data_IF_065823099907
#
_entry.id   IF_065823099907
#
_cell.length_a   1.000
_cell.length_b   1.000
_cell.length_c   1.000
_cell.angle_alpha   90.00
_cell.angle_beta   90.00
_cell.angle_gamma   90.00
#
_symmetry.space_group_name_H-M   'P 1'
#
loop_
_entity.id
_entity.type
_entity.pdbx_description
1 polymer ?
#
# COMPACT_ATOMS: atom_id res chain seq x y z
N UNK A 1 -64.62 6.34 -33.29
CA UNK A 1 -65.18 7.34 -32.19
C UNK A 1 -64.74 7.72 -31.50
N UNK A 2 -63.62 8.97 -31.51
CA UNK A 2 -63.94 10.13 -30.92
C UNK A 2 -63.98 9.47 -28.89
N UNK A 3 -63.43 10.32 -28.26
CA UNK A 3 -63.20 11.91 -27.59
C UNK A 3 -61.91 11.48 -26.78
N UNK A 4 -61.36 13.06 -26.84
CA UNK A 4 -60.44 13.52 -26.27
C UNK A 4 -61.25 14.65 -25.12
N UNK A 5 -60.80 15.20 -24.06
CA UNK A 5 -60.82 16.14 -23.68
C UNK A 5 -59.56 17.00 -22.84
N UNK A 6 -58.93 17.86 -22.79
CA UNK A 6 -59.81 18.97 -22.61
C UNK A 6 -58.49 20.02 -21.92
N UNK A 7 -58.10 20.77 -21.88
CA UNK A 7 -56.95 21.90 -21.52
C UNK A 7 -57.55 22.34 -20.59
N UNK A 8 -57.54 22.77 -19.67
CA UNK A 8 -57.78 23.92 -18.63
C UNK A 8 -56.68 24.88 -18.74
N UNK A 9 -56.57 25.94 -18.44
CA UNK A 9 -55.34 26.67 -18.07
C UNK A 9 -55.73 27.11 -16.47
N UNK A 10 -54.88 26.80 -15.74
CA UNK A 10 -54.72 27.44 -14.36
C UNK A 10 -53.84 28.78 -14.12
N UNK A 11 -54.76 29.50 -13.61
CA UNK A 11 -55.00 30.85 -13.34
C UNK A 11 -53.64 31.34 -12.59
N UNK A 12 -53.23 32.53 -12.95
CA UNK A 12 -51.83 32.96 -12.68
C UNK A 12 -51.78 33.16 -11.22
N UNK A 13 -50.93 32.31 -10.20
CA UNK A 13 -50.39 32.89 -8.95
C UNK A 13 -49.44 34.40 -9.08
N UNK A 14 -49.99 35.29 -8.05
CA UNK A 14 -49.27 36.80 -8.20
C UNK A 14 -47.46 36.71 -7.78
N UNK A 15 -46.92 37.63 -8.37
CA UNK A 15 -45.46 37.28 -8.28
C UNK A 15 -45.08 37.92 -6.93
N UNK A 16 -44.34 37.49 -5.89
CA UNK A 16 -43.92 38.69 -4.56
C UNK A 16 -42.90 39.45 -5.49
N UNK A 17 -43.20 40.65 -4.60
CA UNK A 17 -42.31 41.71 -4.60
C UNK A 17 -40.91 41.84 -4.44
N UNK A 18 -40.00 42.46 -5.09
CA UNK A 18 -38.33 42.59 -5.29
C UNK A 18 -38.18 42.83 -3.78
N UNK A 19 -37.53 41.78 -2.91
CA UNK A 19 -37.40 41.78 -1.46
C UNK A 19 -35.83 42.46 -1.76
N UNK A 20 -35.65 43.32 -0.43
CA UNK A 20 -34.56 44.40 -0.38
C UNK A 20 -33.52 43.32 -0.27
N UNK A 21 -32.33 43.92 -1.02
CA UNK A 21 -30.86 43.67 -0.91
C UNK A 21 -30.30 43.69 0.29
N UNK A 22 -29.71 42.35 0.87
CA UNK A 22 -29.32 42.36 1.73
C UNK A 22 -27.50 42.73 1.50
N UNK A 23 -27.38 43.81 1.89
CA UNK A 23 -26.13 44.52 1.63
C UNK A 23 -24.79 43.28 2.03
N UNK A 24 -24.03 42.48 1.42
CA UNK A 24 -22.63 42.06 1.85
C UNK A 24 -21.97 42.94 2.13
N UNK A 25 -21.15 42.67 3.20
CA UNK A 25 -20.06 43.59 3.81
C UNK A 25 -18.89 43.52 2.33
N UNK A 26 -18.29 44.24 2.11
CA UNK A 26 -17.38 44.02 0.93
C UNK A 26 -16.35 42.86 1.83
N UNK A 27 -15.72 42.14 0.85
CA UNK A 27 -14.87 41.50 1.25
C UNK A 27 -13.52 42.12 1.74
N UNK A 28 -13.09 41.44 2.99
CA UNK A 28 -11.93 42.29 3.37
C UNK A 28 -10.48 41.38 2.62
N UNK A 29 -9.63 42.14 2.38
CA UNK A 29 -8.36 41.86 1.56
C UNK A 29 -7.68 40.83 2.19
N UNK A 30 -7.71 39.63 2.20
CA UNK A 30 -6.41 38.97 3.05
C UNK A 30 -4.89 39.38 3.43
N UNK A 31 -4.93 39.36 4.86
CA UNK A 31 -3.58 39.51 4.87
C UNK A 31 -2.02 39.32 3.87
N UNK A 32 -1.54 39.44 3.23
CA UNK A 32 -0.81 39.39 2.36
C UNK A 32 0.46 38.64 3.14
N UNK A 33 1.14 37.58 2.41
CA UNK A 33 2.22 36.69 2.45
C UNK A 33 3.16 37.27 3.45
N UNK A 34 3.76 36.90 4.80
CA UNK A 34 4.89 37.60 5.77
C UNK A 34 5.98 36.62 4.96
N UNK A 35 6.80 37.64 4.45
CA UNK A 35 8.49 36.88 3.54
C UNK A 35 8.90 36.06 4.65
N UNK A 36 9.10 34.71 4.89
CA UNK A 36 10.22 34.34 5.75
C UNK A 36 9.39 32.90 6.37
N UNK A 37 8.56 32.04 5.86
CA UNK A 37 8.67 30.69 6.03
C UNK A 37 8.71 30.13 4.93
N UNK A 38 9.47 29.37 4.32
CA UNK A 38 9.83 28.28 3.37
C UNK A 38 9.72 26.57 4.42
N UNK A 39 8.00 26.80 4.15
CA UNK A 39 7.76 25.34 4.94
C UNK A 39 8.06 24.37 3.00
N UNK A 40 9.28 23.89 3.35
CA UNK A 40 9.09 22.72 2.74
C UNK A 40 8.29 21.41 3.15
N UNK A 41 6.72 21.79 2.55
CA UNK A 41 6.05 20.76 2.97
C UNK A 41 6.35 19.73 1.93
N UNK A 42 7.05 18.90 2.53
CA UNK A 42 7.01 17.25 2.76
C UNK A 42 6.14 16.37 2.65
N UNK A 43 4.91 16.59 1.98
CA UNK A 43 3.78 15.99 2.05
C UNK A 43 4.00 14.88 1.37
N UNK A 44 4.28 14.13 2.58
CA UNK A 44 4.61 12.77 3.18
C UNK A 44 3.61 11.98 2.34
N UNK A 45 3.05 11.01 1.37
CA UNK A 45 2.61 9.70 0.76
C UNK A 45 3.22 8.90 1.92
N UNK A 46 2.08 8.88 3.16
CA UNK A 46 2.22 8.10 4.10
C UNK A 46 1.27 7.44 3.59
N UNK A 47 2.15 6.07 2.81
CA UNK A 47 2.13 5.10 2.29
C UNK A 47 1.81 4.26 3.87
N UNK A 48 0.84 4.31 4.31
CA UNK A 48 0.80 3.35 5.75
C UNK A 48 0.55 1.72 5.02
N UNK A 49 2.21 1.72 4.89
CA UNK A 49 3.09 0.15 5.78
C UNK A 49 2.63 0.08 7.04
N UNK A 50 1.66 -0.24 7.20
CA UNK A 50 0.78 -0.52 8.92
C UNK A 50 1.68 -1.79 8.91
N UNK A 51 2.88 -2.09 9.30
CA UNK A 51 3.50 -2.81 9.64
C UNK A 51 3.86 -2.34 11.49
N UNK A 52 2.67 -3.29 11.96
CA UNK A 52 2.98 -2.92 13.71
C UNK A 52 3.44 -3.49 13.99
N UNK A 53 5.05 -3.19 14.20
CA UNK A 53 6.21 -4.47 14.78
C UNK A 53 6.08 -3.93 16.54
N UNK A 54 4.73 -4.34 16.66
CA UNK A 54 5.33 -4.68 18.36
C UNK A 54 6.03 -5.02 18.87
N UNK A 55 7.28 -4.67 18.91
CA UNK A 55 8.38 -5.00 19.19
C UNK A 55 8.08 -4.47 21.21
N UNK A 56 7.56 -5.79 22.06
CA UNK A 56 7.29 -5.66 23.58
C UNK A 56 9.04 -6.50 24.03
N UNK A 57 9.34 -4.83 24.43
CA UNK A 57 10.40 -4.82 25.20
C UNK A 57 9.82 -5.35 26.60
N UNK A 58 10.07 -6.53 26.94
CA UNK A 58 10.12 -6.64 28.23
C UNK A 58 10.80 -6.54 29.25
N UNK A 59 10.85 -5.66 30.04
CA UNK A 59 12.06 -5.22 31.12
C UNK A 59 11.62 -5.53 32.11
N UNK A 60 11.87 -6.71 32.42
CA UNK A 60 12.06 -7.29 33.64
C UNK A 60 13.59 -6.86 34.48
N UNK A 61 13.39 -5.56 35.45
CA UNK A 61 14.43 -5.89 36.71
C UNK A 61 13.90 -7.08 37.28
N UNK A 62 14.63 -7.64 37.33
CA UNK A 62 15.52 -8.77 38.78
C UNK A 62 16.58 -8.06 39.56
N UNK A 63 15.83 -8.33 40.65
CA UNK A 63 17.31 -7.86 41.96
C UNK A 63 17.86 -9.47 42.29
N UNK A 64 19.17 -9.00 42.55
CA UNK A 64 20.20 -10.04 42.63
C UNK A 64 19.82 -10.55 43.83
N UNK A 65 20.22 -11.71 44.08
CA UNK A 65 20.03 -12.87 45.06
C UNK A 65 21.58 -13.62 45.39
N UNK A 66 21.72 -13.93 46.46
CA UNK A 66 23.16 -14.57 46.57
C UNK A 66 23.64 -15.32 46.24
N UNK A 67 25.09 -15.36 45.64
CA UNK A 67 25.93 -16.68 45.56
C UNK A 67 26.32 -17.63 46.23
N UNK A 68 26.02 -18.81 45.46
CA UNK A 68 26.08 -20.32 46.18
C UNK A 68 27.16 -20.78 44.89
N UNK A 69 28.67 -20.90 46.03
CA UNK A 69 29.55 -21.85 45.74
C UNK A 69 29.49 -23.26 44.54
N UNK A 70 30.11 -22.86 43.78
CA UNK A 70 29.93 -23.62 42.50
C UNK A 70 30.66 -25.32 42.70
N UNK A 71 29.71 -26.16 42.81
CA UNK A 71 30.21 -27.49 42.52
C UNK A 71 30.51 -28.09 41.24
N UNK A 72 31.40 -28.83 40.79
CA UNK A 72 32.00 -29.33 39.92
C UNK A 72 31.17 -30.16 39.25
N UNK A 73 29.81 -29.37 38.07
CA UNK A 73 29.07 -30.44 37.63
C UNK A 73 29.49 -30.82 36.01
N UNK A 74 29.96 -32.39 35.58
CA UNK A 74 30.31 -32.46 34.41
C UNK A 74 29.29 -31.92 33.25
N UNK A 75 30.16 -31.82 32.14
CA UNK A 75 30.03 -31.22 31.12
C UNK A 75 29.42 -31.91 30.22
N UNK A 76 28.13 -31.42 29.81
CA UNK A 76 27.05 -31.96 29.48
C UNK A 76 27.37 -32.08 28.12
N UNK A 77 27.57 -33.19 27.38
CA UNK A 77 27.57 -33.43 25.71
C UNK A 77 26.74 -32.49 24.83
N UNK A 78 27.35 -31.86 24.19
CA UNK A 78 26.57 -30.98 23.11
C UNK A 78 25.82 -31.44 22.13
N UNK A 79 24.20 -31.74 22.92
CA UNK A 79 23.24 -32.49 21.70
C UNK A 79 22.77 -31.76 20.81
N UNK A 80 23.43 -31.93 19.54
CA UNK A 80 22.98 -30.43 18.55
C UNK A 80 21.31 -31.15 17.99
N UNK A 81 20.93 -30.24 18.90
CA UNK A 81 19.18 -29.65 18.37
C UNK A 81 19.17 -29.58 16.54
N UNK A 82 19.04 -29.97 16.13
CA UNK A 82 18.24 -30.14 14.56
C UNK A 82 17.88 -28.55 14.50
N UNK A 83 18.30 -27.41 13.99
CA UNK A 83 17.34 -26.52 14.04
C UNK A 83 16.17 -26.75 13.02
N UNK A 84 14.49 -26.38 13.62
CA UNK A 84 13.53 -26.81 13.19
C UNK A 84 13.66 -26.46 11.46
N UNK A 85 13.32 -27.05 10.74
CA UNK A 85 13.86 -26.99 8.94
C UNK A 85 11.84 -26.33 8.54
N UNK A 86 12.13 -25.17 7.91
CA UNK A 86 10.85 -24.37 7.68
C UNK A 86 9.98 -25.42 7.07
N UNK A 87 8.87 -25.59 6.67
CA UNK A 87 8.18 -26.11 5.99
C UNK A 87 8.04 -26.29 4.46
N UNK A 88 8.39 -27.68 3.92
CA UNK A 88 9.02 -27.86 2.30
C UNK A 88 7.79 -26.77 1.64
N UNK A 89 8.36 -26.29 0.58
CA UNK A 89 7.53 -25.53 0.23
C UNK A 89 8.26 -25.00 -1.40
N UNK A 90 7.51 -24.27 -2.15
CA UNK A 90 7.69 -24.25 -3.96
C UNK A 90 8.73 -23.03 -4.13
N UNK A 91 8.71 -21.85 -2.73
CA UNK A 91 9.16 -20.66 -2.74
C UNK A 91 10.53 -20.49 -2.14
N UNK A 92 11.26 -19.88 -2.65
CA UNK A 92 12.39 -19.91 -1.28
C UNK A 92 13.15 -18.08 -1.83
N UNK A 93 13.81 -17.71 -0.36
CA UNK A 93 14.09 -15.71 -0.99
C UNK A 93 15.69 -16.25 -0.80
N UNK A 94 16.09 -17.47 -0.78
CA UNK A 94 17.36 -17.67 -1.16
C UNK A 94 17.88 -16.98 -2.56
N UNK A 95 18.82 -16.71 -2.65
CA UNK A 95 19.52 -15.70 -3.49
C UNK A 95 18.85 -14.31 -3.71
N UNK A 96 17.44 -13.88 -2.77
CA UNK A 96 17.47 -12.44 -3.33
C UNK A 96 18.30 -11.48 -2.10
N UNK A 97 19.17 -10.93 -3.08
CA UNK A 97 20.03 -9.82 -1.87
C UNK A 97 19.52 -8.61 -1.88
N UNK A 98 18.73 -8.10 -2.79
CA UNK A 98 17.68 -6.73 -2.91
C UNK A 98 16.33 -6.96 -3.59
N UNK A 99 15.24 -7.08 -2.61
CA UNK A 99 13.84 -7.23 -2.75
C UNK A 99 13.55 -6.18 -3.80
N UNK A 100 13.99 -5.38 -4.48
CA UNK A 100 13.63 -4.18 -5.39
C UNK A 100 13.82 -4.72 -6.44
N UNK A 101 15.32 -5.67 -7.09
CA UNK A 101 14.97 -6.79 -8.15
C UNK A 101 14.05 -7.54 -8.30
N UNK A 102 13.26 -7.70 -7.38
CA UNK A 102 12.14 -8.71 -8.06
C UNK A 102 11.14 -8.12 -8.72
N UNK A 103 11.20 -6.30 -8.64
CA UNK A 103 10.36 -5.50 -9.53
C UNK A 103 10.12 -4.76 -10.59
N UNK A 104 9.86 -4.50 -11.66
CA UNK A 104 10.28 -3.68 -13.24
C UNK A 104 9.52 -2.69 -12.85
N UNK A 105 10.33 -1.35 -12.52
CA UNK A 105 9.78 -0.24 -12.48
C UNK A 105 9.14 0.40 -13.77
N UNK A 106 9.53 -0.19 -15.08
CA UNK A 106 9.84 0.78 -16.23
C UNK A 106 7.68 1.13 -16.29
N UNK A 107 7.05 0.46 -16.43
CA UNK A 107 5.62 0.85 -16.37
C UNK A 107 5.04 2.26 -15.49
N UNK A 108 5.91 2.92 -14.41
CA UNK A 108 5.88 3.64 -13.74
C UNK A 108 6.34 5.10 -14.46
N UNK A 109 6.65 5.11 -15.78
CA UNK A 109 7.40 5.97 -16.46
C UNK A 109 6.36 6.56 -17.22
N UNK A 110 5.14 5.61 -17.47
CA UNK A 110 3.97 6.58 -17.81
C UNK A 110 3.15 7.75 -17.38
N UNK A 111 3.41 7.54 -15.63
CA UNK A 111 3.18 8.99 -15.16
C UNK A 111 4.30 9.90 -14.38
N UNK A 112 5.36 9.32 -14.02
CA UNK A 112 6.33 9.85 -13.12
C UNK A 112 7.92 8.88 -13.70
N UNK A 113 8.54 10.01 -13.90
CA UNK A 113 10.08 10.11 -14.49
C UNK A 113 11.27 9.73 -13.83
N UNK A 114 10.90 10.92 -12.89
CA UNK A 114 12.05 11.09 -11.63
C UNK A 114 12.56 10.04 -10.78
N UNK A 115 13.31 8.97 -10.79
CA UNK A 115 13.42 7.79 -9.66
C UNK A 115 13.65 8.89 -8.02
N UNK A 116 12.84 8.19 -7.33
CA UNK A 116 13.36 8.20 -5.57
C UNK A 116 14.10 7.18 -5.19
N UNK A 117 15.02 7.45 -4.10
CA UNK A 117 15.89 5.94 -3.41
C UNK A 117 14.80 5.54 -3.05
N UNK A 118 14.90 4.22 -3.65
CA UNK A 118 14.17 2.77 -3.05
C UNK A 118 14.24 2.75 -1.84
N UNK A 119 13.08 2.01 -0.79
CA UNK A 119 13.50 1.57 0.48
C UNK A 119 12.93 -0.14 0.48
N UNK A 120 14.05 -0.63 0.79
CA UNK A 120 13.92 -2.31 0.63
C UNK A 120 14.49 -2.92 2.40
N UNK A 121 13.82 -3.92 2.65
CA UNK A 121 14.23 -4.75 3.23
C UNK A 121 14.26 -6.55 3.08
N UNK A 122 15.05 -7.52 3.51
CA UNK A 122 15.16 -8.65 3.60
C UNK A 122 15.62 -9.33 5.28
N UNK A 123 14.59 -9.82 5.98
CA UNK A 123 14.49 -10.74 7.16
C UNK A 123 14.70 -11.79 6.97
N UNK A 124 15.81 -12.44 7.05
CA UNK A 124 16.46 -13.44 7.15
C UNK A 124 15.73 -15.05 7.55
N UNK A 125 15.74 -16.00 7.18
CA UNK A 125 14.94 -17.07 7.87
C UNK A 125 15.94 -17.09 9.10
N UNK A 126 15.14 -17.80 10.16
CA UNK A 126 15.52 -17.62 11.27
C UNK A 126 14.38 -19.09 12.12
N UNK A 127 14.97 -19.33 13.43
CA UNK A 127 14.20 -20.25 14.08
C UNK A 127 12.95 -20.24 14.08
N UNK A 128 12.38 -21.04 12.99
CA UNK A 128 10.59 -21.19 13.18
C UNK A 128 10.31 -19.90 11.95
N UNK A 129 11.23 -18.89 11.61
CA UNK A 129 10.77 -17.65 10.50
C UNK A 129 11.14 -17.91 9.46
N UNK A 130 9.86 -18.26 8.56
CA UNK A 130 10.37 -18.36 6.82
C UNK A 130 10.83 -17.40 6.76
N UNK A 131 10.99 -15.86 7.21
CA UNK A 131 12.07 -14.72 6.22
C UNK A 131 10.68 -13.67 5.87
N UNK A 132 11.07 -12.91 5.12
CA UNK A 132 10.77 -11.71 4.46
C UNK A 132 11.18 -10.76 3.59
N UNK A 133 10.38 -10.27 2.49
CA UNK A 133 11.07 -9.45 1.65
C UNK A 133 9.79 -8.13 1.61
N UNK A 134 10.42 -6.86 1.38
CA UNK A 134 10.01 -6.08 0.95
C UNK A 134 10.65 -4.73 0.22
N UNK A 135 9.85 -4.01 -0.83
CA UNK A 135 10.67 -2.93 -1.74
C UNK A 135 9.57 -2.32 -1.81
N UNK A 136 9.58 -1.15 -1.66
CA UNK A 136 9.32 0.62 -2.34
C UNK A 136 10.02 1.19 -3.24
N UNK A 137 9.75 1.27 -4.82
CA UNK A 137 9.81 1.79 -5.60
C UNK A 137 9.15 3.05 -5.81
N UNK A 138 9.64 4.48 -5.93
CA UNK A 138 8.66 5.46 -6.29
C UNK A 138 9.44 6.38 -7.17
N UNK A 139 8.37 7.14 -7.93
CA UNK A 139 8.94 8.24 -9.16
C UNK A 139 8.11 9.25 -8.65
N UNK A 140 8.75 10.51 -9.09
CA UNK A 140 8.21 11.54 -8.94
C UNK A 140 8.51 12.54 -10.60
N UNK A 141 7.34 13.69 -10.95
CA UNK A 141 7.55 14.63 -11.73
C UNK A 141 6.81 15.63 -11.78
N UNK A 142 7.01 16.97 -11.88
CA UNK A 142 6.30 17.51 -12.22
C UNK A 142 5.11 18.01 -13.08
N UNK A 143 4.11 18.28 -12.90
CA UNK A 143 3.39 18.56 -13.62
C UNK A 143 3.27 19.40 -14.41
N UNK A 144 2.79 18.40 -16.04
CA UNK A 144 2.71 19.71 -17.35
C UNK A 144 1.86 20.39 -17.50
N UNK A 145 0.43 20.77 -16.49
CA UNK A 145 -0.58 21.19 -16.02
C UNK A 145 0.06 22.73 -15.66
N UNK A 146 0.86 23.03 -14.15
CA UNK A 146 0.87 24.12 -13.77
C UNK A 146 2.18 24.01 -13.42
N UNK A 147 3.25 23.26 -13.90
CA UNK A 147 4.78 23.47 -13.73
C UNK A 147 4.80 23.25 -11.84
N UNK A 148 4.27 23.18 -11.60
CA UNK A 148 4.21 23.15 -9.15
C UNK A 148 3.84 21.89 -9.02
N UNK A 149 2.92 21.57 -9.50
CA UNK A 149 2.57 20.56 -8.57
C UNK A 149 3.00 19.20 -9.32
N UNK A 150 3.01 18.14 -7.81
CA UNK A 150 3.62 16.85 -8.01
C UNK A 150 3.17 15.74 -8.72
N UNK A 151 3.68 14.98 -9.76
CA UNK A 151 2.62 13.53 -10.11
C UNK A 151 3.44 12.65 -9.32
N UNK A 152 3.22 11.74 -9.11
CA UNK A 152 3.61 10.54 -8.29
C UNK A 152 3.50 9.11 -8.43
N UNK A 153 4.17 7.76 -8.82
CA UNK A 153 3.93 6.72 -9.39
C UNK A 153 5.00 5.87 -8.54
N UNK A 154 4.26 5.17 -7.90
CA UNK A 154 4.97 3.89 -7.05
C UNK A 154 4.63 2.36 -7.32
N UNK A 155 5.85 1.49 -6.95
CA UNK A 155 5.16 0.18 -6.70
C UNK A 155 5.80 -0.45 -5.83
N UNK A 156 5.06 -1.35 -5.03
CA UNK A 156 5.73 -1.91 -3.80
C UNK A 156 5.61 -3.30 -3.76
N UNK A 157 6.29 -4.38 -3.49
CA UNK A 157 6.14 -5.62 -2.98
C UNK A 157 6.44 -5.92 -1.64
N UNK A 158 5.88 -6.93 -1.37
CA UNK A 158 5.79 -7.19 0.73
C UNK A 158 5.69 -8.96 0.18
N UNK A 159 6.32 -9.77 0.21
CA UNK A 159 6.78 -11.53 0.59
C UNK A 159 6.69 -11.93 2.15
N UNK A 160 5.83 -12.58 2.32
CA UNK A 160 6.61 -13.57 3.50
C UNK A 160 6.05 -14.83 3.45
N UNK A 161 6.97 -15.56 3.73
CA UNK A 161 7.20 -17.23 4.01
C UNK A 161 7.02 -17.72 5.28
N UNK A 162 6.34 -18.73 4.87
CA UNK A 162 5.40 -19.46 6.24
C UNK A 162 6.89 -19.89 6.86
N UNK A 163 6.54 -19.53 8.38
CA UNK A 163 7.35 -19.94 9.85
C UNK A 163 6.55 -21.72 9.87
N UNK A 164 7.49 -21.98 10.80
CA UNK A 164 6.96 -23.77 11.52
C UNK A 164 5.23 -23.47 12.13
N UNK A 165 5.48 -22.27 13.41
CA UNK A 165 4.43 -22.22 13.89
C UNK A 165 3.22 -20.41 13.29
N UNK A 166 3.41 -20.39 12.20
CA UNK A 166 2.71 -19.33 11.19
C UNK A 166 2.46 -19.74 9.82
N UNK A 167 1.40 -19.90 9.47
CA UNK A 167 0.68 -19.63 8.05
C UNK A 167 1.30 -18.78 7.31
N UNK A 168 1.63 -18.68 5.81
CA UNK A 168 1.62 -17.08 5.73
C UNK A 168 0.16 -16.43 5.95
N UNK A 169 1.43 -15.21 5.95
CA UNK A 169 0.05 -13.79 6.09
C UNK A 169 -0.94 -13.43 5.52
N UNK A 170 -1.21 -14.50 4.64
CA UNK A 170 -2.51 -14.13 3.46
C UNK A 170 -3.69 -13.25 4.28
N UNK A 171 -4.39 -14.19 5.34
CA UNK A 171 -5.30 -13.76 6.18
C UNK A 171 -5.19 -12.49 6.30
N UNK A 172 -3.81 -12.48 6.98
CA UNK A 172 -3.81 -10.79 8.05
C UNK A 172 -3.96 -9.47 6.70
N UNK A 173 -3.50 -9.79 5.77
CA UNK A 173 -3.12 -9.25 4.39
C UNK A 173 -4.68 -8.77 3.43
N UNK A 174 -5.40 -10.26 3.59
CA UNK A 174 -6.95 -9.89 3.09
C UNK A 174 -7.72 -9.01 4.15
N UNK A 175 -7.51 -7.93 4.18
CA UNK A 175 -8.22 -7.14 5.16
C UNK A 175 -10.29 -6.54 4.68
N UNK A 176 -11.20 -6.81 4.85
CA UNK A 176 -12.04 -6.06 3.92
C UNK A 176 -11.47 -4.81 3.42
N UNK A 177 -11.77 -4.28 2.16
CA UNK A 177 -11.56 -2.85 1.59
C UNK A 177 -11.60 -1.94 2.03
N UNK A 178 -11.86 -0.73 2.64
CA UNK A 178 -11.99 0.79 2.89
C UNK A 178 -12.88 1.07 2.46
N UNK A 179 -13.65 1.78 2.61
CA UNK A 179 -15.13 2.58 2.16
C UNK A 179 -14.63 2.54 0.48
N UNK A 180 -16.14 2.64 -0.07
CA UNK A 180 -15.73 3.40 -2.00
C UNK A 180 -14.52 2.47 -2.83
N UNK A 181 -13.51 1.27 -2.27
CA UNK A 181 -12.62 0.47 -2.55
C UNK A 181 -13.56 -0.77 -3.00
N UNK A 182 -13.31 -0.95 -4.38
CA UNK A 182 -13.80 -2.12 -4.88
C UNK A 182 -12.96 -3.26 -4.61
N UNK A 183 -13.47 -5.07 -4.53
CA UNK A 183 -12.17 -6.10 -4.84
C UNK A 183 -12.89 -7.47 -5.06
N UNK A 184 -12.24 -8.19 -5.42
CA UNK A 184 -12.00 -9.50 -6.03
C UNK A 184 -11.45 -10.18 -6.03
N UNK A 185 -11.23 -11.63 -7.22
CA UNK A 185 -10.53 -12.44 -7.30
C UNK A 185 -10.00 -12.31 -8.72
N UNK A 186 -8.38 -12.68 -8.66
CA UNK A 186 -7.59 -13.19 -10.17
C UNK A 186 -7.79 -15.07 -10.57
N UNK A 187 -8.83 -15.33 -11.66
CA UNK A 187 -8.14 -16.18 -11.97
C UNK A 187 -7.03 -16.75 -12.30
N UNK A 188 -6.50 -18.14 -12.31
CA UNK A 188 -5.13 -18.60 -12.59
C UNK A 188 -4.14 -18.34 -11.80
N UNK A 189 -4.19 -17.13 -10.37
CA UNK A 189 -3.21 -16.35 -9.99
C UNK A 189 -3.24 -17.54 -8.27
N UNK A 190 -1.82 -18.26 -7.89
CA UNK A 190 -1.82 -18.83 -6.77
C UNK A 190 -2.81 -19.37 -6.10
N UNK A 191 -2.92 -20.02 -4.66
CA UNK A 191 -3.67 -21.17 -4.20
C UNK A 191 -5.18 -20.49 -4.28
N UNK A 192 -5.05 -19.22 -3.70
CA UNK A 192 -5.64 -18.41 -3.19
C UNK A 192 -5.15 -16.44 -3.70
N UNK A 193 -5.87 -15.61 -3.95
CA UNK A 193 -5.97 -14.46 -4.32
C UNK A 193 -7.02 -13.44 -4.31
N UNK A 194 -6.62 -12.25 -3.82
CA UNK A 194 -7.42 -11.38 -3.52
C UNK A 194 -6.82 -10.06 -4.67
N UNK A 195 -8.07 -8.94 -5.33
CA UNK A 195 -7.10 -7.57 -5.41
C UNK A 195 -8.38 -6.95 -5.07
N UNK A 196 -7.90 -5.67 -4.58
CA UNK A 196 -8.19 -4.31 -3.96
C UNK A 196 -8.37 -3.02 -4.91
N UNK A 197 -8.98 -2.37 -5.33
CA UNK A 197 -8.61 -1.05 -6.02
C UNK A 197 -9.76 -0.06 -5.62
N UNK A 198 -9.16 1.07 -5.84
CA UNK A 198 -9.58 2.64 -5.21
C UNK A 198 -9.11 3.65 -5.29
N UNK A 199 -9.93 4.67 -5.40
CA UNK A 199 -9.39 6.18 -5.92
C UNK A 199 -9.31 6.72 -4.17
N UNK A 200 -7.84 7.47 -4.43
CA UNK A 200 -7.74 8.22 -3.50
C UNK A 200 -7.73 9.97 -3.84
N UNK A 201 -8.15 10.32 -3.14
CA UNK A 201 -8.89 11.86 -3.38
C UNK A 201 -8.60 13.30 -2.58
N UNK A 202 -7.59 12.36 -1.33
CA UNK A 202 -7.46 13.70 -0.40
C UNK A 202 -7.02 14.95 -0.82
N UNK A 203 -5.79 14.62 -1.93
CA UNK A 203 -5.06 15.73 -2.06
C UNK A 203 -5.31 15.97 -3.76
N UNK A 204 -5.47 15.18 -4.69
CA UNK A 204 -6.11 14.77 -5.64
C UNK A 204 -6.45 13.84 -6.49
N UNK A 205 -6.33 13.85 -7.51
CA UNK A 205 -6.79 12.55 -8.66
C UNK A 205 -5.62 11.26 -8.03
N UNK A 206 -5.77 10.18 -7.89
CA UNK A 206 -5.39 9.53 -6.94
C UNK A 206 -5.71 8.14 -7.02
N UNK A 207 -5.24 6.97 -7.29
CA UNK A 207 -5.54 5.83 -7.60
C UNK A 207 -4.73 5.07 -7.26
N UNK A 208 -5.18 2.99 -6.44
CA UNK A 208 -3.99 2.29 -5.99
C UNK A 208 -5.05 0.97 -6.47
N UNK A 209 -4.15 -0.05 -6.50
CA UNK A 209 -4.52 -1.52 -7.32
C UNK A 209 -3.58 -2.44 -6.53
N UNK A 210 -4.09 -3.35 -5.38
CA UNK A 210 -3.54 -3.96 -4.44
C UNK A 210 -3.72 -5.60 -5.31
N UNK A 211 -2.60 -6.15 -5.29
CA UNK A 211 -2.92 -8.18 -5.51
C UNK A 211 -2.17 -8.87 -4.54
N UNK A 212 -2.97 -9.37 -3.95
CA UNK A 212 -2.27 -10.19 -2.68
C UNK A 212 -2.89 -11.75 -3.45
N UNK A 213 -1.74 -12.37 -2.95
CA UNK A 213 -1.57 -14.09 -3.16
C UNK A 213 -1.01 -14.44 -2.77
N UNK A 214 -1.57 -16.03 -2.06
CA UNK A 214 -0.95 -17.15 -1.45
C UNK A 214 -0.32 -18.54 -2.24
N UNK A 215 0.42 -19.02 -2.53
CA UNK A 215 1.07 -20.02 -2.72
C UNK A 215 1.52 -20.55 -2.39
N UNK A 216 1.61 -21.99 -1.89
CA UNK A 216 2.47 -23.07 -1.14
C UNK A 216 3.01 -21.94 0.12
N UNK A 217 4.23 -21.91 0.08
CA UNK A 217 4.75 -21.35 1.36
C UNK A 217 5.11 -19.68 1.23
N UNK A 218 4.85 -19.19 0.54
CA UNK A 218 4.82 -17.50 0.66
C UNK A 218 3.32 -17.11 0.08
N UNK A 219 3.20 -15.69 1.02
CA UNK A 219 1.97 -14.80 0.39
C UNK A 219 2.94 -13.57 -0.20
N UNK A 220 2.95 -13.44 -1.28
CA UNK A 220 2.71 -11.75 -1.77
C UNK A 220 2.09 -11.47 -2.17
N UNK A 221 1.99 -9.38 -1.42
CA UNK A 221 1.35 -8.58 -1.97
C UNK A 221 1.99 -7.69 -3.00
N UNK A 222 1.61 -6.95 -4.20
CA UNK A 222 1.42 -5.84 -4.73
C UNK A 222 0.78 -5.05 -5.14
N UNK A 223 1.41 -3.86 -4.74
CA UNK A 223 0.52 -2.42 -4.65
C UNK A 223 1.40 -1.58 -5.77
N UNK A 224 0.71 -1.11 -6.56
CA UNK A 224 0.48 0.01 -7.57
C UNK A 224 0.22 1.30 -7.19
N UNK A 225 0.43 2.28 -7.12
CA UNK A 225 -0.63 3.55 -6.52
C UNK A 225 0.41 4.77 -7.27
N UNK A 226 -0.59 5.37 -7.70
CA UNK A 226 -0.47 6.98 -8.82
C UNK A 226 -0.93 7.68 -8.23
N UNK A 227 -1.02 9.07 -8.32
CA UNK A 227 -0.69 10.28 -7.50
C UNK A 227 -0.90 11.38 -8.62
N UNK A 228 -1.66 12.05 -9.39
CA UNK A 228 -1.70 12.68 -10.61
C UNK A 228 -1.80 14.72 -9.45
N UNK A 229 -1.06 15.16 -10.21
CA UNK A 229 -1.99 16.62 -10.11
C UNK A 229 -2.89 17.59 -10.66
N UNK A 230 -3.57 18.00 -10.04
CA UNK A 230 -5.17 18.61 -10.92
C UNK A 230 -4.85 19.30 -12.16
N UNK A 231 -5.96 18.75 -13.21
CA UNK A 231 -5.86 19.11 -14.48
C UNK A 231 -5.14 18.00 -15.17
N UNK A 232 -4.23 17.08 -14.65
CA UNK A 232 -3.89 16.12 -15.38
C UNK A 232 -4.84 14.74 -15.74
N UNK A 233 -4.39 14.09 -17.02
CA UNK A 233 -5.00 13.09 -17.61
C UNK A 233 -6.15 12.00 -16.17
N UNK A 234 -6.93 11.81 -16.56
CA UNK A 234 -7.56 10.59 -15.27
C UNK A 234 -6.80 9.50 -15.69
N UNK A 235 -6.59 8.90 -14.31
CA UNK A 235 -5.93 7.04 -14.36
C UNK A 235 -7.35 6.12 -14.80
N UNK A 236 -6.69 5.61 -15.74
CA UNK A 236 -7.51 4.04 -16.04
C UNK A 236 -6.85 2.87 -14.90
N UNK A 237 -8.02 2.52 -14.36
CA UNK A 237 -8.11 1.18 -13.30
C UNK A 237 -7.04 0.40 -13.86
N UNK A 238 -7.46 0.17 -15.61
CA UNK A 238 -7.21 -1.17 -16.11
C UNK A 238 -5.28 -1.22 -16.18
N UNK A 239 -5.14 0.06 -16.44
CA UNK A 239 -3.46 0.02 -16.73
C UNK A 239 -2.99 0.27 -15.26
N UNK A 240 -3.40 0.16 -14.09
CA UNK A 240 -2.94 0.01 -12.88
C UNK A 240 -3.14 -1.78 -12.68
N UNK A 241 -4.19 -2.51 -12.88
CA UNK A 241 -4.07 -3.75 -12.76
C UNK A 241 -3.55 -4.65 -13.26
N UNK A 242 -3.13 -4.30 -14.71
CA UNK A 242 -2.46 -5.11 -15.80
C UNK A 242 -0.83 -4.64 -15.05
N UNK A 243 -0.60 -3.76 -14.57
CA UNK A 243 0.84 -3.72 -14.04
C UNK A 243 1.12 -4.56 -12.98
N UNK A 244 0.06 -4.31 -11.85
CA UNK A 244 0.08 -5.31 -10.56
C UNK A 244 -0.29 -6.65 -10.58
N UNK A 245 -0.99 -7.12 -11.62
CA UNK A 245 -0.81 -8.64 -12.17
C UNK A 245 0.22 -9.32 -12.56
N UNK A 246 1.21 -8.00 -13.48
CA UNK A 246 2.43 -8.63 -13.95
C UNK A 246 3.07 -8.81 -13.63
N UNK A 247 3.46 -7.47 -12.58
CA UNK A 247 4.55 -7.85 -11.23
C UNK A 247 4.31 -9.25 -10.50
N UNK A 248 2.57 -9.45 -9.91
CA UNK A 248 2.70 -10.18 -9.22
C UNK A 248 3.08 -11.71 -9.81
N UNK A 249 2.83 -12.12 -10.99
CA UNK A 249 3.46 -13.19 -11.63
C UNK A 249 4.61 -13.22 -11.84
N UNK A 250 5.29 -12.21 -12.10
CA UNK A 250 6.97 -11.93 -12.47
C UNK A 250 7.54 -12.51 -11.10
N UNK A 251 7.23 -11.95 -9.98
CA UNK A 251 7.27 -12.08 -8.60
C UNK A 251 7.39 -13.43 -8.12
N UNK A 252 6.57 -13.84 -8.41
CA UNK A 252 6.10 -15.46 -7.78
C UNK A 252 7.16 -16.33 -8.69
N UNK A 253 7.90 -15.76 -10.16
CA UNK A 253 8.28 -16.97 -10.94
C UNK A 253 9.52 -16.61 -10.53
N UNK A 254 10.00 -15.89 -9.90
CA UNK A 254 11.64 -15.43 -9.27
C UNK A 254 11.78 -15.60 -8.47
N UNK A 255 10.48 -15.95 -6.86
CA UNK A 255 11.12 -16.61 -5.77
C UNK A 255 10.92 -18.44 -6.03
N UNK A 256 10.49 -18.65 -6.76
CA UNK A 256 10.34 -20.30 -7.18
C UNK A 256 11.58 -20.88 -7.12
N UNK A 257 11.52 -21.92 -6.72
CA UNK A 257 12.87 -22.43 -6.43
C UNK A 257 13.24 -23.41 -7.43
N UNK A 258 14.51 -23.94 -7.97
CA UNK A 258 15.32 -23.81 -9.29
C UNK A 258 14.41 -25.45 -8.98
#
# INVERSE_FOLDING_TARGET
MTHSPGNHPVAGQPYPPPGQGFGYPPPTKPPGPKPGVIVAGAIGLVVILGVGIAIGLSLTGGSPAPEAKPTPSAAPTPSTTASPTAPPGKYSMSGISNACDLLDPKPLAKWSTTPIPPVHREGQPSDGYGGDLSCSLRYTSTSKTDGVATNEAGIAVRAEFASLDRPPAYEQWNTKPSQGWTSGTIAGLGTRNYWRAGSTTETGPGASYIVGVEDSNVTVEIQVAVHRAPGEAPLKMDDLSSIAQTQTRAVLARLKKP
#
